data_IF_252110594367
#
_entry.id   IF_252110594367
#
_cell.length_a   1.000
_cell.length_b   1.000
_cell.length_c   1.000
_cell.angle_alpha   90.00
_cell.angle_beta   90.00
_cell.angle_gamma   90.00
#
_symmetry.space_group_name_H-M   'P 1'
#
loop_
_entity.id
_entity.type
_entity.pdbx_description
1 polymer ?
#
# COMPACT_ATOMS: atom_id res chain seq x y z
N UNK A 1 2.72 18.00 -1.86
CA UNK A 1 1.42 19.34 -2.03
C UNK A 1 2.26 21.17 -1.53
N UNK A 2 1.26 21.97 -1.95
CA UNK A 2 1.73 22.71 -1.72
C UNK A 2 2.04 23.20 -0.11
N UNK A 3 3.37 23.82 0.34
CA UNK A 3 3.69 23.89 1.84
C UNK A 3 3.80 22.62 2.30
N UNK A 4 4.51 21.78 2.23
CA UNK A 4 4.74 19.79 2.46
C UNK A 4 5.61 19.99 3.17
N UNK A 5 6.69 21.00 3.31
CA UNK A 5 7.97 21.36 3.51
C UNK A 5 7.71 21.78 5.01
N UNK A 6 6.51 22.95 5.27
CA UNK A 6 6.40 23.43 6.43
C UNK A 6 5.80 22.21 7.70
N UNK A 7 5.00 21.12 6.96
CA UNK A 7 4.41 19.98 7.62
C UNK A 7 5.80 18.77 8.54
N UNK A 8 6.46 18.78 7.23
CA UNK A 8 7.83 17.74 7.73
C UNK A 8 8.40 17.70 9.11
N UNK A 9 8.18 17.14 9.65
CA UNK A 9 8.75 16.90 11.12
C UNK A 9 10.22 16.51 11.09
N UNK A 10 10.34 15.85 10.01
CA UNK A 10 12.19 14.89 9.31
C UNK A 10 11.91 15.44 7.50
N UNK A 11 12.76 16.65 7.82
CA UNK A 11 13.51 17.07 6.31
C UNK A 11 13.98 16.81 5.37
N UNK A 12 15.10 16.02 5.56
CA UNK A 12 15.99 14.63 5.26
C UNK A 12 15.02 13.41 5.04
N UNK A 13 15.29 13.16 3.42
CA UNK A 13 14.46 11.75 3.08
C UNK A 13 15.33 10.75 3.86
N UNK A 14 16.46 10.78 4.07
CA UNK A 14 17.60 9.64 4.56
C UNK A 14 17.05 9.81 5.97
N UNK A 15 17.05 10.93 6.92
CA UNK A 15 16.86 10.87 7.70
C UNK A 15 15.41 10.46 8.45
N UNK A 16 14.68 9.99 7.47
CA UNK A 16 13.04 9.74 7.55
C UNK A 16 13.32 8.39 7.66
N UNK A 17 13.96 7.21 6.51
CA UNK A 17 13.93 6.03 6.34
C UNK A 17 14.95 5.59 8.06
N UNK A 18 16.20 6.30 8.46
CA UNK A 18 16.72 5.92 9.72
C UNK A 18 15.80 5.93 10.69
N UNK A 19 14.98 7.11 10.69
CA UNK A 19 13.95 6.78 11.58
C UNK A 19 13.01 5.61 11.51
N UNK A 20 12.73 5.56 10.62
CA UNK A 20 11.87 4.19 10.14
C UNK A 20 12.51 2.98 10.67
N UNK A 21 13.45 2.89 9.83
CA UNK A 21 14.91 1.83 10.79
C UNK A 21 14.28 1.34 12.15
N UNK A 22 14.47 2.81 13.09
CA UNK A 22 14.42 2.47 14.64
C UNK A 22 13.40 2.37 15.24
N UNK A 23 12.08 2.90 14.48
CA UNK A 23 10.70 2.31 14.77
C UNK A 23 10.54 0.35 14.40
N UNK A 24 11.34 0.33 13.54
CA UNK A 24 11.31 -1.36 12.97
C UNK A 24 12.16 -2.05 13.58
N UNK A 25 13.11 -1.84 14.54
CA UNK A 25 14.14 -2.48 15.00
C UNK A 25 13.45 -3.07 16.23
N UNK A 26 12.76 -2.31 16.65
CA UNK A 26 11.73 -2.35 17.70
C UNK A 26 10.88 -3.80 17.39
N UNK A 27 10.50 -4.51 16.13
CA UNK A 27 9.54 -5.70 15.94
C UNK A 27 10.27 -6.93 16.24
N UNK A 28 10.20 -7.59 17.23
CA UNK A 28 11.03 -8.72 17.31
C UNK A 28 11.39 -9.79 16.25
N UNK A 29 12.58 -10.32 16.40
CA UNK A 29 13.82 -10.63 15.44
C UNK A 29 12.79 -12.14 14.86
N UNK A 30 11.81 -12.46 15.80
CA UNK A 30 11.13 -13.95 14.88
C UNK A 30 10.22 -13.25 13.57
N UNK A 31 10.10 -12.21 13.94
CA UNK A 31 8.91 -11.64 13.03
C UNK A 31 9.54 -11.25 11.30
N UNK A 32 9.38 -11.79 10.00
CA UNK A 32 10.03 -11.45 8.86
C UNK A 32 8.94 -10.42 8.32
N UNK A 33 9.67 -9.61 7.76
CA UNK A 33 9.18 -8.07 7.61
C UNK A 33 9.55 -7.88 5.98
N UNK A 34 8.28 -7.93 4.96
CA UNK A 34 8.04 -7.62 3.29
C UNK A 34 8.33 -6.07 3.59
N UNK A 35 9.13 -5.49 2.75
CA UNK A 35 8.58 -3.92 2.55
C UNK A 35 8.57 -3.43 0.98
N UNK A 36 7.96 -2.80 0.90
CA UNK A 36 7.08 -2.73 -0.50
C UNK A 36 6.87 -0.68 -0.66
N UNK A 37 7.89 -0.12 -1.63
CA UNK A 37 7.31 1.52 -1.77
C UNK A 37 6.04 1.62 -2.47
N UNK A 38 5.38 3.05 -2.00
CA UNK A 38 4.45 3.67 -2.41
C UNK A 38 4.94 5.06 -3.40
N UNK A 39 3.76 6.19 -3.67
CA UNK A 39 3.84 6.96 -4.29
C UNK A 39 4.69 8.11 -3.33
N UNK A 40 5.06 8.12 -2.29
CA UNK A 40 5.67 8.82 -1.19
C UNK A 40 7.17 8.64 -1.32
N UNK A 41 7.27 7.50 -1.27
CA UNK A 41 8.93 7.10 -1.45
C UNK A 41 9.75 7.11 -2.44
N UNK A 42 11.44 7.44 -1.98
CA UNK A 42 12.26 7.18 -3.00
C UNK A 42 12.44 6.49 -4.08
N UNK A 43 11.99 6.23 -5.12
CA UNK A 43 11.79 5.46 -5.92
C UNK A 43 11.76 6.60 -7.12
N UNK A 44 11.29 5.37 -8.23
CA UNK A 44 10.52 6.16 -8.99
C UNK A 44 9.40 6.52 -9.36
N UNK A 45 8.78 7.56 -9.34
CA UNK A 45 7.45 8.23 -9.40
C UNK A 45 6.76 7.31 -9.92
N UNK A 46 6.87 6.89 -11.21
CA UNK A 46 5.89 6.09 -12.40
C UNK A 46 5.79 4.61 -11.55
N UNK A 47 4.65 4.13 -11.67
CA UNK A 47 4.04 2.66 -11.49
C UNK A 47 4.57 1.98 -13.07
N UNK A 48 4.91 0.55 -12.84
CA UNK A 48 5.38 -0.21 -11.51
C UNK A 48 6.73 0.51 -10.73
N UNK A 49 6.94 0.14 -9.63
CA UNK A 49 7.95 1.18 -8.84
C UNK A 49 8.85 -0.34 -8.44
N UNK A 50 10.28 -0.18 -9.47
CA UNK A 50 11.34 -0.81 -8.31
C UNK A 50 11.51 -0.55 -7.09
N UNK A 51 11.80 -1.56 -6.18
CA UNK A 51 12.53 -1.87 -4.95
C UNK A 51 13.34 -0.43 -4.93
N UNK A 52 13.80 -0.05 -3.19
CA UNK A 52 14.36 0.84 -2.84
C UNK A 52 15.69 0.80 -3.22
N UNK A 53 16.73 1.68 -3.24
CA UNK A 53 17.79 1.12 -3.69
C UNK A 53 18.65 1.02 -2.82
N UNK A 54 20.03 0.85 -3.02
CA UNK A 54 20.56 -0.34 -1.67
C UNK A 54 21.44 0.72 -0.67
N UNK A 55 21.75 1.74 -0.84
CA UNK A 55 21.80 2.64 0.33
C UNK A 55 20.46 3.26 1.32
N UNK A 56 19.26 3.31 0.89
CA UNK A 56 18.55 3.05 1.59
C UNK A 56 18.34 1.78 2.72
N UNK A 57 17.93 0.50 1.29
CA UNK A 57 18.24 -0.91 2.39
C UNK A 57 19.42 -1.14 3.35
N UNK A 58 20.57 -0.44 3.41
CA UNK A 58 21.35 -0.71 4.01
C UNK A 58 21.39 0.13 5.46
N UNK A 59 20.09 1.00 5.25
CA UNK A 59 19.53 1.96 6.59
C UNK A 59 19.30 0.84 7.54
N UNK A 60 18.28 -0.67 7.06
CA UNK A 60 17.60 -1.46 7.48
C UNK A 60 18.84 -3.09 8.19
N UNK A 61 20.26 -2.15 7.85
CA UNK A 61 21.13 -3.68 7.92
C UNK A 61 20.87 -4.49 9.62
N UNK A 62 20.54 -5.86 9.80
CA UNK A 62 20.55 -6.36 10.75
C UNK A 62 19.03 -6.82 11.50
N UNK A 63 17.96 -6.44 10.38
CA UNK A 63 16.65 -6.97 10.72
C UNK A 63 16.79 -7.75 9.40
N UNK A 64 15.44 -9.09 9.37
CA UNK A 64 14.83 -10.07 8.81
C UNK A 64 14.15 -8.92 8.04
N UNK A 65 14.62 -8.26 6.56
CA UNK A 65 13.88 -7.72 5.90
C UNK A 65 14.20 -7.77 4.68
N UNK A 66 12.88 -8.16 3.79
CA UNK A 66 13.18 -8.08 2.35
C UNK A 66 12.49 -7.41 1.65
N UNK A 67 12.96 -6.15 0.78
CA UNK A 67 12.12 -5.12 -0.36
C UNK A 67 12.29 -5.97 -1.09
N UNK A 68 10.54 -5.41 -1.96
CA UNK A 68 10.16 -5.56 -3.35
C UNK A 68 9.56 -4.59 -3.88
N UNK A 69 9.42 -4.55 -4.98
CA UNK A 69 9.06 -3.80 -6.13
C UNK A 69 7.53 -2.99 -6.02
N UNK A 70 6.56 -2.31 -6.54
CA UNK A 70 5.01 -1.81 -6.24
C UNK A 70 4.56 -2.43 -7.65
N UNK A 71 3.45 -2.89 -8.16
CA UNK A 71 3.07 -4.10 -7.20
C UNK A 71 4.14 -5.40 -7.01
N UNK A 72 4.01 -6.32 -6.00
CA UNK A 72 4.22 -7.32 -6.10
C UNK A 72 3.47 -8.77 -5.92
N UNK A 73 3.75 -10.03 -6.34
CA UNK A 73 3.55 -10.88 -5.78
C UNK A 73 4.30 -12.14 -5.27
N UNK A 74 4.36 -12.39 -4.38
CA UNK A 74 4.61 -13.36 -2.94
C UNK A 74 3.94 -14.46 -2.57
N UNK A 75 4.82 -15.65 -2.14
CA UNK A 75 3.88 -16.99 -1.61
C UNK A 75 4.48 -16.94 -0.49
N UNK A 76 3.57 -17.63 0.28
CA UNK A 76 3.63 -17.21 2.20
C UNK A 76 2.95 -18.81 2.30
N UNK A 77 3.96 -19.81 3.27
CA UNK A 77 2.99 -20.89 3.19
C UNK A 77 2.24 -21.95 2.24
N UNK A 78 2.01 -21.22 0.72
CA UNK A 78 1.41 -21.89 -0.52
C UNK A 78 0.05 -20.99 -0.52
N UNK A 79 0.30 -19.31 0.50
CA UNK A 79 -0.87 -18.69 0.01
C UNK A 79 -0.23 -17.50 -0.75
N UNK A 80 -1.18 -17.33 -2.06
CA UNK A 80 -0.37 -16.01 -2.88
C UNK A 80 -1.20 -14.78 -2.91
N UNK A 81 -0.19 -13.78 -2.72
CA UNK A 81 -0.70 -12.52 -2.02
C UNK A 81 0.05 -11.85 -2.84
N UNK A 82 -0.95 -10.56 -3.70
CA UNK A 82 -0.50 -10.05 -4.61
C UNK A 82 -1.03 -8.42 -3.42
N UNK A 83 0.50 -7.73 -3.86
CA UNK A 83 0.44 -6.41 -2.43
C UNK A 83 0.93 -5.06 -3.54
N UNK A 84 -0.06 -4.02 -3.58
CA UNK A 84 -0.09 -3.12 -4.48
C UNK A 84 -0.44 -2.24 -3.68
N UNK A 85 0.29 -0.59 -3.90
CA UNK A 85 -0.19 0.11 -3.17
C UNK A 85 -0.92 1.01 -3.17
N UNK A 86 -1.59 0.66 -4.55
CA UNK A 86 -3.04 1.83 -4.54
C UNK A 86 -3.29 2.76 -5.41
N UNK A 87 -2.35 3.70 -5.77
CA UNK A 87 -2.50 4.74 -6.71
C UNK A 87 -3.75 4.83 -7.67
N UNK A 88 -4.04 3.88 -8.30
CA UNK A 88 -4.65 3.84 -9.02
C UNK A 88 -6.28 3.83 -8.66
N UNK A 89 -6.44 3.85 -7.26
CA UNK A 89 -7.96 3.56 -7.05
C UNK A 89 -8.51 5.37 -6.96
N UNK A 90 -8.00 5.95 -7.25
CA UNK A 90 -8.53 6.99 -7.86
C UNK A 90 -8.75 7.60 -8.88
N UNK A 91 -7.97 6.88 -10.26
CA UNK A 91 -8.39 6.84 -11.69
C UNK A 91 -9.89 5.52 -11.82
N UNK A 92 -9.90 4.48 -11.02
CA UNK A 92 -11.09 3.80 -11.29
C UNK A 92 -12.40 4.67 -10.89
N UNK A 93 -12.70 5.41 -9.14
CA UNK A 93 -13.28 6.46 -9.30
C UNK A 93 -13.77 7.50 -10.11
N UNK A 94 -12.46 7.91 -10.60
CA UNK A 94 -12.97 9.08 -11.97
C UNK A 94 -13.47 8.19 -12.78
N UNK A 95 -13.31 7.03 -13.46
CA UNK A 95 -13.47 6.76 -14.57
C UNK A 95 -14.79 6.09 -14.57
N UNK A 96 -15.35 5.31 -13.44
CA UNK A 96 -16.71 4.84 -13.38
C UNK A 96 -17.34 5.25 -12.22
N UNK A 97 -18.51 5.89 -12.76
CA UNK A 97 -19.39 6.52 -11.82
C UNK A 97 -19.99 5.55 -11.07
N UNK A 98 -20.11 4.74 -10.28
CA UNK A 98 -20.32 3.92 -9.55
C UNK A 98 -19.84 3.64 -8.42
N UNK A 99 -18.35 4.05 -8.69
CA UNK A 99 -17.37 3.32 -7.07
C UNK A 99 -17.05 4.90 -6.46
N UNK A 100 -16.89 4.32 -5.22
CA UNK A 100 -16.45 5.73 -4.36
C UNK A 100 -15.32 5.18 -3.70
N UNK A 101 -14.51 6.55 -3.44
CA UNK A 101 -13.14 6.81 -2.71
C UNK A 101 -13.06 6.32 -1.45
N UNK A 102 -14.47 6.24 -1.09
CA UNK A 102 -14.35 5.64 0.70
C UNK A 102 -14.68 4.37 0.72
N UNK A 103 -15.01 3.39 -0.54
CA UNK A 103 -15.16 2.16 -1.10
C UNK A 103 -14.42 1.42 -1.23
N UNK A 104 -12.80 1.31 -0.89
CA UNK A 104 -12.05 0.70 -1.36
C UNK A 104 -11.92 -1.14 -1.95
N UNK A 105 -12.75 -1.15 -1.00
CA UNK A 105 -12.84 -2.95 -1.54
C UNK A 105 -13.75 -3.05 -2.16
N UNK A 106 -14.89 -1.98 -3.23
CA UNK A 106 -15.18 -2.69 -4.85
C UNK A 106 -14.49 -2.14 -5.60
N UNK A 107 -13.49 -0.90 -5.29
CA UNK A 107 -12.17 -0.86 -6.41
C UNK A 107 -11.96 -2.11 -6.75
N UNK A 108 -11.30 -2.64 -5.73
CA UNK A 108 -10.24 -3.82 -6.14
C UNK A 108 -11.21 -5.03 -6.43
N UNK A 109 -12.21 -5.46 -6.36
CA UNK A 109 -13.26 -5.99 -7.30
C UNK A 109 -12.97 -6.13 -7.95
N UNK A 110 -13.47 -4.18 -8.52
CA UNK A 110 -12.93 -3.81 -10.64
C UNK A 110 -11.63 -4.22 -10.68
N UNK A 111 -10.34 -3.99 -10.16
CA UNK A 111 -9.45 -4.40 -10.60
C UNK A 111 -9.05 -5.78 -10.79
N UNK A 112 -9.86 -6.48 -9.94
CA UNK A 112 -9.78 -7.86 -10.06
C UNK A 112 -10.84 -8.57 -11.35
N UNK A 113 -11.66 -7.78 -11.53
CA UNK A 113 -12.52 -8.28 -12.95
C UNK A 113 -11.77 -7.70 -14.05
N UNK A 114 -11.62 -6.90 -13.87
CA UNK A 114 -10.32 -6.40 -15.31
C UNK A 114 -9.19 -7.10 -15.98
N UNK A 115 -8.72 -7.80 -14.99
CA UNK A 115 -7.45 -7.96 -14.06
C UNK A 115 -6.52 -7.01 -14.58
N UNK A 116 -6.39 -6.08 -14.20
CA UNK A 116 -5.78 -5.07 -14.02
C UNK A 116 -5.48 -3.96 -12.80
N UNK A 117 -4.08 -3.49 -12.60
CA UNK A 117 -3.75 -2.57 -11.27
C UNK A 117 -4.26 -1.24 -11.74
N UNK A 118 -3.87 -0.67 -13.00
CA UNK A 118 -3.76 1.15 -13.05
C UNK A 118 -4.04 0.82 -14.70
N UNK A 119 -5.24 0.60 -15.04
CA UNK A 119 -5.72 0.23 -16.96
C UNK A 119 -5.41 1.84 -17.71
N UNK A 120 -5.77 2.86 -16.97
CA UNK A 120 -6.07 4.09 -17.49
C UNK A 120 -4.60 5.09 -17.60
N UNK A 121 -4.58 5.35 -18.77
CA UNK A 121 -3.67 6.02 -18.89
C UNK A 121 -3.67 7.61 -19.51
N UNK A 122 -3.16 8.16 -18.84
CA UNK A 122 -3.10 9.83 -18.98
C UNK A 122 -3.55 10.11 -17.77
N UNK A 123 -4.13 9.59 -16.52
CA UNK A 123 -4.65 9.95 -15.49
C UNK A 123 -4.15 9.99 -14.41
N UNK A 124 -4.49 9.94 -13.24
CA UNK A 124 -3.66 10.18 -11.90
C UNK A 124 -2.62 9.12 -11.53
N UNK A 125 -2.62 8.56 -12.17
CA UNK A 125 -1.52 7.31 -11.91
C UNK A 125 -0.42 7.35 -13.06
N UNK A 126 0.93 7.88 -12.87
CA UNK A 126 1.82 7.96 -13.78
C UNK A 126 2.32 6.71 -13.72
N UNK A 127 2.34 6.55 -15.54
CA UNK A 127 2.70 4.85 -15.70
C UNK A 127 4.38 4.68 -16.74
N UNK A 128 4.98 4.19 -15.99
CA UNK A 128 6.17 3.76 -16.43
C UNK A 128 5.69 3.60 -18.13
N UNK A 129 6.92 4.06 -19.35
CA UNK A 129 6.76 3.38 -20.22
C UNK A 129 7.72 1.97 -20.25
N UNK A 130 7.44 0.72 -19.32
CA UNK A 130 8.09 -0.23 -19.44
C UNK A 130 7.70 -1.12 -20.80
N UNK A 131 8.22 -2.27 -21.30
CA UNK A 131 8.69 -3.46 -22.15
C UNK A 131 7.43 -4.14 -22.29
N UNK A 132 7.29 -4.52 -20.84
CA UNK A 132 6.27 -5.25 -20.35
C UNK A 132 5.48 -4.96 -19.31
N UNK A 133 4.04 -5.02 -19.33
CA UNK A 133 3.36 -4.53 -18.80
C UNK A 133 2.92 -5.26 -17.48
N UNK A 134 3.45 -4.69 -16.25
CA UNK A 134 3.71 -5.32 -15.01
C UNK A 134 2.36 -4.83 -14.18
N UNK A 135 1.45 -4.25 -14.60
CA UNK A 135 0.38 -3.73 -13.95
C UNK A 135 -1.01 -4.64 -14.00
N UNK A 136 -0.50 -5.53 -14.84
CA UNK A 136 -1.94 -7.02 -15.00
C UNK A 136 -1.84 -7.72 -14.43
N UNK A 137 -3.02 -8.39 -13.70
CA UNK A 137 -3.22 -9.28 -12.74
C UNK A 137 -3.64 -10.23 -13.57
N UNK A 138 -2.20 -11.05 -13.65
CA UNK A 138 -1.90 -12.28 -14.83
C UNK A 138 -1.91 -13.70 -13.98
N UNK A 139 -2.19 -13.68 -12.45
CA UNK A 139 -3.26 -15.12 -11.49
C UNK A 139 -3.94 -14.26 -10.85
N UNK A 140 -4.57 -15.18 -10.21
CA UNK A 140 -5.72 -14.45 -9.03
C UNK A 140 -4.80 -15.08 -7.92
N UNK A 141 -4.81 -13.69 -7.07
CA UNK A 141 -4.02 -14.48 -5.85
C UNK A 141 -5.22 -15.22 -4.88
N UNK A 142 -4.59 -15.19 -3.47
CA UNK A 142 -5.66 -15.73 -2.65
C UNK A 142 -6.15 -14.15 -1.66
N UNK A 143 -4.88 -13.51 -1.64
CA UNK A 143 -5.15 -11.93 -0.87
C UNK A 143 -4.45 -11.04 -1.70
N UNK A 144 -5.67 -9.95 -1.89
CA UNK A 144 -5.06 -9.00 -2.39
C UNK A 144 -5.19 -7.61 -1.17
N UNK A 145 -3.78 -7.04 -1.19
CA UNK A 145 -3.57 -5.93 -0.26
C UNK A 145 -3.64 -4.94 -0.92
N UNK A 146 -3.91 -3.40 -0.98
CA UNK A 146 -3.69 -2.39 -0.65
C UNK A 146 -3.52 -1.08 0.53
N UNK A 147 -3.19 -0.07 -0.25
CA UNK A 147 -2.80 0.92 0.70
C UNK A 147 -3.57 2.29 -0.08
N UNK A 148 -2.95 2.96 0.25
CA UNK A 148 -2.88 4.70 -0.06
C UNK A 148 -3.76 5.87 0.15
N UNK A 149 -5.21 4.90 0.55
CA UNK A 149 -6.41 5.90 0.61
C UNK A 149 -6.98 5.88 2.05
N UNK A 150 -6.00 5.32 2.90
CA UNK A 150 -5.81 5.48 4.70
C UNK A 150 -7.25 5.20 5.08
N UNK A 151 -8.15 3.89 4.51
CA UNK A 151 -8.92 3.55 5.42
C UNK A 151 -8.82 1.89 5.37
N UNK A 152 -9.19 1.51 6.83
CA UNK A 152 -9.36 0.32 6.39
C UNK A 152 -10.28 -0.44 6.63
N UNK A 153 -10.42 -1.08 5.44
CA UNK A 153 -11.44 -2.38 5.24
C UNK A 153 -10.76 -3.71 4.71
N UNK A 154 -11.86 -4.42 4.85
CA UNK A 154 -11.77 -5.75 4.08
C UNK A 154 -12.72 -6.73 3.73
N UNK A 155 -12.85 -7.42 2.55
CA UNK A 155 -14.18 -8.26 1.90
C UNK A 155 -13.28 -9.40 1.06
N UNK A 156 -14.26 -9.64 0.70
CA UNK A 156 -14.05 -11.23 0.21
C UNK A 156 -14.99 -11.16 -1.18
N UNK A 157 -13.84 -11.31 -2.18
CA UNK A 157 -14.56 -11.60 -3.43
C UNK A 157 -14.33 -12.69 -4.52
N UNK A 158 -15.10 -13.59 -4.10
CA UNK A 158 -14.87 -15.02 -5.48
C UNK A 158 -13.53 -15.73 -4.57
N UNK A 159 -13.76 -15.54 -3.62
CA UNK A 159 -12.71 -16.60 -2.84
C UNK A 159 -11.94 -15.73 -2.15
N UNK A 160 -11.31 -14.92 -2.86
CA UNK A 160 -9.52 -13.72 -2.50
C UNK A 160 -10.11 -12.89 -1.83
N UNK A 161 -9.18 -12.94 -0.16
CA UNK A 161 -9.66 -12.05 0.72
C UNK A 161 -8.96 -10.69 -0.21
N UNK A 162 -9.49 -9.74 0.24
CA UNK A 162 -9.49 -8.12 -0.25
C UNK A 162 -9.20 -7.25 1.21
N UNK A 163 -7.55 -6.82 1.20
CA UNK A 163 -7.41 -5.66 2.47
C UNK A 163 -7.01 -4.38 1.97
N UNK A 164 -7.75 -3.42 2.18
CA UNK A 164 -7.29 -2.36 1.95
C UNK A 164 -6.90 -2.06 3.31
N UNK A 165 -5.30 -1.46 3.52
CA UNK A 165 -4.76 -1.50 4.59
C UNK A 165 -4.72 0.17 5.13
N UNK A 166 -5.13 0.46 6.43
CA UNK A 166 -5.30 1.87 7.12
C UNK A 166 -4.06 2.50 7.04
N UNK A 167 -3.72 3.67 7.52
CA UNK A 167 -2.27 4.47 7.61
C UNK A 167 -2.23 4.73 8.89
N UNK A 168 -1.10 5.04 9.77
CA UNK A 168 -0.19 5.64 10.31
C UNK A 168 0.28 7.12 10.67
N UNK A 169 -0.67 7.80 10.14
CA UNK A 169 -0.62 9.23 9.52
C UNK A 169 -2.20 9.68 9.94
N UNK A 170 -2.26 10.78 11.12
CA UNK A 170 -3.30 11.20 11.45
C UNK A 170 -3.84 11.98 10.30
N UNK A 171 -5.31 13.08 9.92
CA UNK A 171 -5.78 13.59 9.17
C UNK A 171 -5.11 15.03 8.55
N UNK A 172 -4.52 15.02 7.59
CA UNK A 172 -3.53 16.34 6.93
C UNK A 172 -4.29 17.09 6.78
N UNK A 173 -4.00 18.62 6.32
CA UNK A 173 -3.94 19.75 6.09
C UNK A 173 -4.66 19.58 4.37
N UNK A 174 -4.26 18.68 3.60
CA UNK A 174 -4.65 18.34 2.47
C UNK A 174 -5.85 17.33 2.52
N UNK A 175 -5.97 16.76 3.31
CA UNK A 175 -7.17 15.75 3.24
C UNK A 175 -8.30 16.61 4.21
N UNK A 176 -8.12 17.34 4.90
CA UNK A 176 -9.28 18.39 5.46
C UNK A 176 -9.29 19.20 4.34
N UNK A 177 -8.80 19.15 3.43
CA UNK A 177 -9.38 20.13 2.71
C UNK A 177 -10.29 19.59 1.43
N UNK A 178 -9.81 18.40 1.18
CA UNK A 178 -11.07 17.19 0.37
C UNK A 178 -11.98 17.01 1.49
N UNK A 179 -12.38 17.86 2.65
CA UNK A 179 -13.26 16.82 3.66
C UNK A 179 -13.52 15.12 3.87
N UNK A 180 -12.04 14.87 3.40
CA UNK A 180 -11.56 13.46 3.57
C UNK A 180 -11.27 13.00 5.16
N UNK A 181 -11.75 11.54 5.51
CA UNK A 181 -11.42 11.40 7.27
C UNK A 181 -10.32 9.86 6.96
N UNK A 182 -9.72 10.18 7.10
CA UNK A 182 -8.83 8.67 7.43
C UNK A 182 -9.01 7.86 8.67
N UNK A 183 -8.90 6.37 8.55
CA UNK A 183 -9.21 5.53 9.27
C UNK A 183 -7.75 4.76 10.00
N UNK A 184 -7.16 5.83 10.73
CA UNK A 184 -5.55 6.08 11.18
C UNK A 184 -5.77 4.24 12.01
N UNK A 185 -4.39 4.16 12.04
CA UNK A 185 -4.36 3.08 13.56
C UNK A 185 -4.75 2.26 13.52
N UNK A 186 -5.42 1.43 12.38
CA UNK A 186 -5.70 0.06 12.76
C UNK A 186 -4.88 -0.84 11.50
N UNK A 187 -4.50 -2.14 12.21
CA UNK A 187 -3.68 -2.57 11.59
C UNK A 187 -4.47 -4.71 11.30
N UNK A 188 -4.54 -4.11 9.90
CA UNK A 188 -5.43 -5.68 9.59
C UNK A 188 -4.52 -7.00 10.16
N UNK A 189 -4.73 -7.97 10.68
CA UNK A 189 -4.05 -9.09 11.06
C UNK A 189 -5.19 -10.26 9.87
N UNK A 190 -4.38 -11.24 9.20
CA UNK A 190 -4.58 -12.37 8.53
C UNK A 190 -4.25 -13.94 8.97
N UNK A 191 -4.95 -14.75 9.45
CA UNK A 191 -4.79 -15.93 9.82
C UNK A 191 -4.11 -16.64 8.32
N UNK A 192 -3.10 -17.09 7.36
CA UNK A 192 -3.09 -17.41 6.07
C UNK A 192 -3.66 -18.89 6.63
N UNK A 193 -4.09 -19.59 7.27
CA UNK A 193 -4.19 -21.08 7.37
C UNK A 193 -6.17 -21.07 6.99
N UNK A 194 -7.00 -20.33 7.49
CA UNK A 194 -8.26 -20.15 7.48
C UNK A 194 -8.71 -19.11 7.05
N UNK A 195 -7.59 -18.18 6.45
CA UNK A 195 -8.13 -16.92 5.66
C UNK A 195 -8.90 -15.51 6.49
N UNK A 196 -9.14 -15.98 7.95
CA UNK A 196 -10.00 -14.97 8.84
C UNK A 196 -9.05 -13.76 9.09
N UNK A 197 -10.23 -12.78 8.19
CA UNK A 197 -9.19 -11.27 8.64
C UNK A 197 -9.59 -10.93 9.89
N UNK A 198 -8.90 -10.10 10.86
CA UNK A 198 -9.44 -9.03 11.98
C UNK A 198 -9.00 -7.97 11.64
N UNK A 199 -9.19 -6.84 12.33
CA UNK A 199 -8.96 -5.84 12.56
C UNK A 199 -8.41 -4.95 14.14
N UNK A 200 -6.78 -5.08 14.45
CA UNK A 200 -6.63 -4.35 15.68
C UNK A 200 -7.12 -2.67 15.48
N UNK A 201 -7.35 -2.53 16.54
CA UNK A 201 -7.38 -0.40 16.28
C UNK A 201 -7.18 -0.02 17.96
N UNK A 202 -5.98 1.05 17.53
CA UNK A 202 -5.25 1.72 17.97
C UNK A 202 -4.96 2.74 18.42
N UNK A 203 -6.48 3.43 17.49
CA UNK A 203 -7.36 4.80 18.11
C UNK A 203 -6.92 5.35 19.49
N UNK A 204 -6.85 4.58 20.55
CA UNK A 204 -7.19 4.58 21.37
C UNK A 204 -5.64 4.03 22.34
N UNK A 205 -4.74 3.46 22.35
CA UNK A 205 -3.77 3.22 22.60
C UNK A 205 -2.85 4.60 23.04
N UNK A 206 -3.06 4.23 24.66
CA UNK A 206 -1.96 5.32 24.81
C UNK A 206 -0.48 4.82 25.19
#
# INVERSE_FOLDING_TARGET
>A
YPNQENELAIVDVYRQYEALAEQLSLIPDYISMIIQPGNHDAVRPAEPQPTFEKEIQDLFSGMDMTFVGNPCYFSLHGVEILSYHGQSLLDYVTNIQHLKYNEPVEIMKVMLRKHHLAPTYGGYTPLAPEHLDYMVIDRIPDVFVTGHVHLAQYSDYRGVKLINASSWQAQTSYQKMLNFIPDSAKLPIIDLKTGNVTMMDFTNCR
#
